data_IF_482877023256
#
_entry.id   IF_482877023256
#
_cell.length_a   1.000
_cell.length_b   1.000
_cell.length_c   1.000
_cell.angle_alpha   90.00
_cell.angle_beta   90.00
_cell.angle_gamma   90.00
#
_symmetry.space_group_name_H-M   'P 1'
#
loop_
_entity.id
_entity.type
_entity.pdbx_description
1 polymer ?
#
# COMPACT_ATOMS: atom_id res chain seq x y z
N UNK A 1 2.73 -17.06 -15.41
CA UNK A 1 1.82 -15.83 -14.40
C UNK A 1 0.65 -17.11 -14.45
N UNK A 2 0.27 -17.08 -13.46
CA UNK A 2 -1.69 -17.83 -13.69
C UNK A 2 -2.49 -17.16 -14.12
N UNK A 3 -3.61 -17.68 -14.79
CA UNK A 3 -4.60 -16.74 -15.58
C UNK A 3 -6.24 -16.62 -14.34
N UNK A 4 -6.03 -15.88 -14.51
CA UNK A 4 -7.78 -15.87 -13.63
C UNK A 4 -8.78 -15.38 -14.72
N UNK A 5 -10.00 -16.39 -14.45
CA UNK A 5 -11.59 -15.92 -15.53
C UNK A 5 -12.17 -15.47 -14.62
N UNK A 6 -12.72 -14.35 -15.08
CA UNK A 6 -13.91 -13.65 -13.47
C UNK A 6 -14.94 -13.04 -15.21
N UNK A 7 -16.17 -13.59 -14.63
CA UNK A 7 -17.50 -13.36 -15.36
C UNK A 7 -18.10 -12.04 -14.86
N UNK A 8 -18.38 -11.26 -15.74
CA UNK A 8 -18.90 -10.11 -15.12
C UNK A 8 -20.63 -9.53 -16.05
N UNK A 9 -21.10 -9.15 -15.22
CA UNK A 9 -22.64 -8.31 -15.56
C UNK A 9 -21.86 -7.33 -16.85
N UNK A 10 -22.87 -6.90 -18.05
CA UNK A 10 -22.57 -5.92 -18.90
C UNK A 10 -22.54 -4.88 -18.59
N UNK A 11 -23.21 -4.31 -17.22
CA UNK A 11 -22.63 -2.91 -16.96
C UNK A 11 -21.55 -2.54 -16.01
N UNK A 12 -21.02 -3.79 -15.59
CA UNK A 12 -19.35 -3.73 -14.74
C UNK A 12 -18.45 -3.78 -15.77
N UNK A 13 -18.65 -4.27 -17.03
CA UNK A 13 -17.63 -5.11 -18.21
C UNK A 13 -18.08 -3.26 -19.41
N UNK A 14 -18.83 -2.75 -19.33
CA UNK A 14 -19.21 -1.52 -19.93
C UNK A 14 -17.89 0.04 -18.61
N UNK A 15 -18.01 -0.20 -17.20
CA UNK A 15 -18.08 0.60 -16.74
C UNK A 15 -16.05 -0.02 -16.85
N UNK A 16 -15.72 -0.94 -16.58
CA UNK A 16 -14.54 -1.66 -16.40
C UNK A 16 -13.75 -1.15 -18.27
N UNK A 17 -14.50 -0.84 -19.13
CA UNK A 17 -14.16 -0.86 -20.43
C UNK A 17 -13.39 0.90 -20.18
N UNK A 18 -14.31 1.65 -19.57
CA UNK A 18 -14.51 3.20 -19.62
C UNK A 18 -13.08 3.58 -18.86
N UNK A 19 -12.91 3.21 -18.04
CA UNK A 19 -11.56 3.04 -16.93
C UNK A 19 -10.34 2.53 -17.40
N UNK A 20 -10.38 1.71 -18.53
CA UNK A 20 -9.15 1.51 -19.36
C UNK A 20 -9.02 2.49 -20.30
N UNK A 21 -10.13 3.14 -21.04
CA UNK A 21 -9.12 4.16 -21.78
C UNK A 21 -9.01 5.54 -20.98
N UNK A 22 -10.02 6.01 -19.89
CA UNK A 22 -9.76 7.08 -19.38
C UNK A 22 -8.59 7.08 -18.90
N UNK A 23 -8.28 5.81 -18.23
CA UNK A 23 -6.74 5.84 -17.24
C UNK A 23 -5.70 5.52 -18.02
N UNK A 24 -5.89 5.19 -19.74
CA UNK A 24 -4.98 4.45 -20.22
C UNK A 24 -4.10 3.48 -20.05
N UNK A 25 -5.02 2.43 -19.37
CA UNK A 25 -4.50 1.19 -19.55
C UNK A 25 -4.80 0.52 -20.52
N UNK A 26 -3.58 -0.37 -20.68
CA UNK A 26 -3.73 -1.19 -22.07
C UNK A 26 -5.01 -2.53 -21.87
N UNK A 27 -5.07 -3.37 -21.34
CA UNK A 27 -6.62 -4.36 -20.92
C UNK A 27 -7.01 -3.90 -19.79
N UNK A 28 -8.42 -5.08 -19.79
CA UNK A 28 -9.39 -4.66 -18.72
C UNK A 28 -8.52 -5.30 -17.25
N UNK A 29 -7.84 -6.20 -17.90
CA UNK A 29 -6.73 -7.21 -16.70
C UNK A 29 -5.61 -6.11 -16.19
N UNK A 30 -5.36 -5.07 -16.60
CA UNK A 30 -4.45 -4.25 -16.15
C UNK A 30 -5.26 -3.84 -14.86
N UNK A 31 -5.89 -3.04 -15.56
CA UNK A 31 -7.10 -2.14 -14.18
C UNK A 31 -7.37 -2.83 -13.12
N UNK A 32 -8.12 -4.01 -13.31
CA UNK A 32 -8.32 -4.88 -12.13
C UNK A 32 -6.78 -4.97 -11.54
N UNK A 33 -5.77 -5.63 -12.30
CA UNK A 33 -4.30 -5.64 -11.03
C UNK A 33 -4.13 -4.67 -10.60
N UNK A 34 -4.32 -3.42 -10.92
CA UNK A 34 -4.50 -2.13 -10.56
C UNK A 34 -4.87 -2.07 -9.06
N UNK A 35 -6.26 -2.53 -9.41
CA UNK A 35 -7.39 -2.51 -8.14
C UNK A 35 -6.73 -2.70 -7.34
N UNK A 36 -6.39 -4.64 -7.59
CA UNK A 36 -6.33 -5.56 -6.36
C UNK A 36 -5.03 -5.26 -5.90
N UNK A 37 -4.24 -4.03 -6.46
CA UNK A 37 -2.59 -3.95 -5.28
C UNK A 37 -3.02 -2.71 -4.39
N UNK A 38 -4.24 -1.80 -5.19
CA UNK A 38 -4.75 -0.43 -3.97
C UNK A 38 -5.33 -1.17 -2.61
N UNK A 39 -5.71 -2.43 -2.93
CA UNK A 39 -6.81 -3.08 -2.05
C UNK A 39 -5.88 -3.73 -1.42
N UNK A 40 -4.97 -4.17 -1.25
CA UNK A 40 -3.87 -4.97 -0.54
C UNK A 40 -2.94 -4.28 0.38
N UNK A 41 -2.89 -2.83 -0.52
CA UNK A 41 -1.88 -1.42 0.10
C UNK A 41 -3.04 -1.52 1.33
N UNK A 42 -4.14 -1.01 1.08
CA UNK A 42 -5.17 -0.67 2.29
C UNK A 42 -5.23 -1.49 2.79
N UNK A 43 -5.28 -2.98 2.88
CA UNK A 43 -5.24 -3.57 3.80
C UNK A 43 -3.83 -3.89 4.59
N UNK A 44 -3.12 -3.62 4.11
CA UNK A 44 -1.74 -3.66 4.89
C UNK A 44 -1.22 -2.34 5.81
N UNK A 45 -2.01 -1.18 5.31
CA UNK A 45 -2.09 0.22 6.13
C UNK A 45 -3.12 0.35 7.25
N UNK A 46 -4.21 -0.64 7.28
CA UNK A 46 -4.91 -1.21 8.01
C UNK A 46 -4.04 -1.83 9.39
N UNK A 47 -4.31 -2.52 8.96
CA UNK A 47 -3.20 -3.66 10.29
C UNK A 47 -1.94 -3.05 10.18
N UNK A 48 -1.37 -2.23 9.97
CA UNK A 48 -0.33 -1.61 10.48
C UNK A 48 -0.72 -0.01 11.61
N UNK A 49 -1.71 0.13 11.05
CA UNK A 49 -2.66 1.22 12.35
C UNK A 49 -2.92 0.32 13.14
N UNK A 50 -3.72 -0.72 12.88
CA UNK A 50 -4.33 -1.91 14.07
C UNK A 50 -3.16 -2.18 15.35
N UNK A 51 -1.63 -2.50 14.49
CA UNK A 51 -0.67 -2.83 14.95
C UNK A 51 -0.30 -2.07 16.22
N UNK A 52 0.16 -0.77 15.64
CA UNK A 52 0.14 0.50 16.09
C UNK A 52 -0.81 0.62 17.37
N UNK A 53 -2.02 0.93 17.07
CA UNK A 53 -3.20 1.14 18.14
C UNK A 53 -3.28 0.76 19.63
N UNK A 54 -3.17 -0.83 19.12
CA UNK A 54 -2.92 -1.74 20.14
C UNK A 54 -0.94 -2.14 20.81
N UNK A 55 -0.08 -1.43 20.46
CA UNK A 55 1.33 -1.09 20.95
C UNK A 55 1.14 -0.84 22.05
N UNK A 56 1.98 -0.83 23.29
CA UNK A 56 1.86 -0.01 24.32
C UNK A 56 2.45 1.61 23.94
N UNK A 57 2.38 2.55 24.82
CA UNK A 57 2.59 3.60 24.54
C UNK A 57 3.89 3.86 24.97
N UNK A 58 4.43 4.80 24.14
CA UNK A 58 5.69 4.92 24.29
C UNK A 58 5.82 6.99 24.47
N UNK A 59 7.39 6.70 25.56
CA UNK A 59 7.85 8.53 25.82
C UNK A 59 6.98 8.87 24.37
N UNK A 60 6.75 10.53 24.71
CA UNK A 60 6.68 11.27 23.45
C UNK A 60 7.99 11.56 23.05
N UNK A 61 7.88 11.42 21.22
CA UNK A 61 9.31 11.62 20.37
C UNK A 61 9.28 12.95 20.37
N UNK A 62 10.55 13.72 20.81
CA UNK A 62 11.27 14.69 21.06
C UNK A 62 12.45 14.93 20.11
N UNK A 63 12.98 16.19 20.11
CA UNK A 63 14.12 16.64 19.06
C UNK A 63 15.58 15.38 19.52
N UNK A 64 15.82 15.43 20.99
CA UNK A 64 16.81 14.81 21.29
C UNK A 64 16.40 13.25 21.48
N UNK A 65 15.12 12.36 21.24
CA UNK A 65 15.23 11.36 20.67
C UNK A 65 15.85 11.31 19.22
N UNK A 66 15.52 12.26 18.20
CA UNK A 66 15.89 12.43 17.29
C UNK A 66 17.53 12.25 16.94
N UNK A 67 18.41 12.85 17.71
CA UNK A 67 19.63 13.48 18.07
C UNK A 67 20.39 12.46 18.34
N UNK A 68 20.00 11.74 19.17
CA UNK A 68 20.34 10.51 20.12
C UNK A 68 20.53 9.17 18.86
N UNK A 69 19.32 8.97 18.36
CA UNK A 69 19.16 8.09 17.35
C UNK A 69 20.11 8.26 15.94
N UNK A 70 20.75 9.62 15.00
CA UNK A 70 21.51 10.08 14.10
C UNK A 70 22.89 9.54 14.83
N UNK A 71 22.90 9.85 15.99
CA UNK A 71 24.61 9.96 16.83
C UNK A 71 25.16 8.01 17.04
N UNK A 72 23.54 7.36 17.15
CA UNK A 72 24.10 5.87 16.88
C UNK A 72 24.31 5.47 15.49
N UNK A 73 23.51 5.82 14.92
CA UNK A 73 23.57 5.38 13.34
C UNK A 73 25.24 5.53 12.67
N UNK A 74 25.55 6.70 13.42
CA UNK A 74 26.82 7.33 12.67
C UNK A 74 27.75 6.32 13.23
N UNK A 75 27.88 6.35 14.41
CA UNK A 75 28.88 5.57 15.10
C UNK A 75 28.64 4.04 14.62
N UNK A 76 27.64 3.45 14.20
CA UNK A 76 27.40 2.48 13.74
C UNK A 76 28.01 2.09 12.19
N UNK A 77 28.01 3.39 11.35
CA UNK A 77 28.82 3.07 10.21
C UNK A 77 30.19 3.24 10.48
N UNK A 78 30.86 3.68 11.43
CA UNK A 78 32.34 3.59 11.76
C UNK A 78 33.00 2.67 12.24
N UNK A 79 32.16 1.39 12.49
CA UNK A 79 32.59 0.19 12.88
C UNK A 79 32.53 -0.64 11.67
#
# INVERSE_FOLDING_TARGET
>A
MSTMNISLPDSLKSFVDEQVIQRGYGTSGEYVRELIRKDADRQRLREALLAGAVSPPTTPVDPDYFAAMRKRVLQQAQQ
#
